data_IF_197938695367
#
_entry.id   IF_197938695367
#
_cell.length_a   1.000
_cell.length_b   1.000
_cell.length_c   1.000
_cell.angle_alpha   90.00
_cell.angle_beta   90.00
_cell.angle_gamma   90.00
#
_symmetry.space_group_name_H-M   'P 1'
#
loop_
_entity.id
_entity.type
_entity.pdbx_description
1 polymer ?
#
# COMPACT_ATOMS: atom_id res chain seq x y z
N UNK A 1 -24.48 -18.55 -5.15
CA UNK A 1 -25.19 -18.62 -5.98
C UNK A 1 -25.54 -20.71 -5.64
N UNK A 2 -26.71 -21.31 -5.61
CA UNK A 2 -26.66 -22.59 -5.70
C UNK A 2 -27.14 -22.96 -6.76
N UNK A 3 -26.22 -23.60 -7.91
CA UNK A 3 -25.88 -24.35 -8.83
C UNK A 3 -27.29 -24.72 -9.16
N UNK A 4 -28.18 -25.59 -8.08
CA UNK A 4 -29.21 -25.91 -8.39
C UNK A 4 -30.44 -25.03 -9.14
N UNK A 5 -30.35 -23.66 -9.16
CA UNK A 5 -31.55 -22.92 -9.31
C UNK A 5 -30.97 -22.45 -10.83
N UNK A 6 -29.86 -22.68 -11.35
CA UNK A 6 -29.18 -22.33 -13.01
C UNK A 6 -30.00 -23.31 -13.88
N UNK A 7 -30.21 -24.26 -13.56
CA UNK A 7 -30.43 -25.48 -15.03
C UNK A 7 -32.08 -26.25 -14.29
N UNK A 8 -32.83 -26.75 -15.22
CA UNK A 8 -33.31 -27.06 -15.20
C UNK A 8 -33.05 -29.10 -16.33
N UNK A 9 -33.83 -30.09 -15.66
CA UNK A 9 -34.00 -31.06 -16.59
C UNK A 9 -34.44 -31.22 -17.88
N UNK A 10 -34.33 -31.74 -19.24
CA UNK A 10 -35.04 -32.31 -20.31
C UNK A 10 -36.53 -32.38 -19.99
N UNK A 11 -37.44 -32.13 -20.64
CA UNK A 11 -38.54 -32.52 -20.27
C UNK A 11 -39.50 -31.82 -19.42
N UNK A 12 -39.09 -30.67 -18.71
CA UNK A 12 -39.32 -29.71 -17.62
C UNK A 12 -40.23 -28.73 -18.30
N UNK A 13 -41.81 -28.36 -17.73
CA UNK A 13 -42.41 -27.68 -18.54
C UNK A 13 -41.98 -26.14 -18.20
N UNK A 14 -42.35 -25.46 -19.76
CA UNK A 14 -42.11 -24.11 -19.93
C UNK A 14 -42.53 -23.34 -18.33
N UNK A 15 -43.55 -23.27 -17.87
CA UNK A 15 -44.37 -23.37 -16.52
C UNK A 15 -43.01 -23.09 -15.13
N UNK A 16 -42.43 -24.29 -14.86
CA UNK A 16 -41.71 -24.77 -14.14
C UNK A 16 -40.43 -24.34 -14.49
N UNK A 17 -39.70 -23.90 -15.46
CA UNK A 17 -38.65 -23.23 -15.96
C UNK A 17 -38.70 -22.22 -15.96
N UNK A 18 -39.84 -21.38 -15.63
CA UNK A 18 -40.17 -19.55 -15.65
C UNK A 18 -40.07 -19.35 -14.47
N UNK A 19 -40.74 -20.22 -13.38
CA UNK A 19 -39.92 -19.78 -12.16
C UNK A 19 -38.95 -20.20 -11.71
N UNK A 20 -38.21 -21.26 -12.46
CA UNK A 20 -37.00 -20.87 -11.82
C UNK A 20 -35.95 -20.02 -12.17
N UNK A 21 -36.90 -19.66 -13.62
CA UNK A 21 -35.91 -18.08 -13.98
C UNK A 21 -35.92 -17.20 -13.02
N UNK A 22 -37.31 -16.85 -12.48
CA UNK A 22 -37.72 -15.95 -11.26
C UNK A 22 -37.03 -15.88 -10.27
N UNK A 23 -36.79 -17.33 -9.86
CA UNK A 23 -35.97 -17.62 -8.68
C UNK A 23 -34.56 -16.93 -8.85
N UNK A 24 -34.14 -17.02 -9.72
CA UNK A 24 -32.36 -17.55 -10.50
C UNK A 24 -32.30 -15.90 -11.22
N UNK A 25 -32.93 -14.74 -11.18
CA UNK A 25 -33.32 -13.32 -11.57
C UNK A 25 -32.02 -13.06 -12.35
N UNK A 26 -32.01 -13.70 -13.56
CA UNK A 26 -30.96 -14.10 -14.66
C UNK A 26 -31.50 -13.75 -15.77
N UNK A 27 -32.84 -13.98 -15.66
CA UNK A 27 -33.55 -14.25 -17.55
C UNK A 27 -32.81 -15.40 -18.27
N UNK A 28 -32.24 -15.93 -17.48
CA UNK A 28 -31.79 -17.64 -18.55
C UNK A 28 -31.84 -18.98 -17.41
N UNK A 29 -32.04 -19.57 -18.16
CA UNK A 29 -31.97 -21.34 -17.77
C UNK A 29 -31.28 -22.23 -18.71
N UNK A 30 -30.38 -22.96 -17.52
CA UNK A 30 -29.72 -24.51 -18.31
C UNK A 30 -30.74 -25.36 -18.48
N UNK A 31 -30.70 -26.10 -19.76
CA UNK A 31 -31.16 -27.36 -20.12
C UNK A 31 -31.17 -28.79 -20.20
N UNK A 32 -30.83 -29.52 -18.75
CA UNK A 32 -29.74 -30.61 -18.54
C UNK A 32 -30.00 -32.05 -18.55
N UNK A 33 -29.37 -33.04 -19.19
CA UNK A 33 -29.76 -34.50 -18.85
C UNK A 33 -29.89 -34.63 -17.56
N UNK A 34 -29.97 -36.01 -17.04
CA UNK A 34 -29.78 -36.35 -16.09
C UNK A 34 -28.51 -36.89 -15.17
N UNK A 35 -27.18 -36.69 -16.08
CA UNK A 35 -26.04 -36.68 -16.16
C UNK A 35 -25.64 -35.05 -16.17
N UNK A 36 -26.67 -34.13 -15.62
CA UNK A 36 -26.28 -32.91 -16.01
C UNK A 36 -25.39 -32.43 -16.95
N UNK A 37 -25.32 -32.55 -18.28
CA UNK A 37 -24.92 -32.24 -19.47
C UNK A 37 -25.79 -31.38 -20.25
N UNK A 38 -25.28 -30.61 -20.42
CA UNK A 38 -26.16 -29.24 -20.72
C UNK A 38 -26.46 -29.71 -22.27
N UNK A 39 -27.47 -29.49 -22.46
CA UNK A 39 -28.49 -29.92 -23.34
C UNK A 39 -28.50 -28.28 -24.40
N UNK A 40 -29.28 -27.57 -23.70
CA UNK A 40 -29.22 -25.76 -24.19
C UNK A 40 -29.70 -24.96 -23.50
N UNK A 41 -29.53 -24.02 -23.36
CA UNK A 41 -29.95 -22.49 -22.99
C UNK A 41 -31.03 -22.15 -23.40
N UNK A 42 -32.05 -21.70 -22.58
CA UNK A 42 -33.39 -20.95 -23.05
C UNK A 42 -33.32 -19.54 -22.24
N UNK A 43 -33.35 -18.34 -22.65
CA UNK A 43 -33.71 -17.14 -22.28
C UNK A 43 -35.53 -16.51 -22.19
N UNK A 44 -35.92 -16.12 -21.56
CA UNK A 44 -37.10 -15.57 -21.18
C UNK A 44 -37.56 -14.58 -22.54
N UNK A 45 -36.96 -14.27 -23.56
CA UNK A 45 -37.12 -13.90 -25.11
C UNK A 45 -36.96 -14.87 -25.81
N UNK A 46 -36.79 -16.43 -25.83
CA UNK A 46 -36.99 -17.43 -26.23
C UNK A 46 -38.01 -18.38 -26.09
N UNK A 47 -38.22 -18.41 -24.50
CA UNK A 47 -39.73 -18.70 -23.96
C UNK A 47 -41.01 -17.50 -24.35
N UNK A 48 -40.42 -16.39 -24.46
CA UNK A 48 -42.08 -15.37 -24.54
C UNK A 48 -42.07 -15.75 -26.44
N UNK A 49 -41.06 -15.86 -27.50
CA UNK A 49 -41.27 -16.25 -28.75
C UNK A 49 -42.12 -17.45 -28.63
N UNK A 50 -41.72 -18.57 -28.07
CA UNK A 50 -42.20 -19.74 -28.38
C UNK A 50 -43.86 -19.90 -27.65
N UNK A 51 -43.93 -18.87 -27.01
CA UNK A 51 -45.69 -19.11 -25.78
C UNK A 51 -46.60 -18.10 -27.09
N UNK A 52 -45.66 -17.36 -28.20
CA UNK A 52 -46.38 -16.31 -29.19
C UNK A 52 -46.96 -17.74 -30.13
N UNK A 53 -46.34 -18.80 -30.34
CA UNK A 53 -46.60 -19.71 -31.21
C UNK A 53 -47.78 -20.40 -30.71
N UNK A 54 -47.18 -21.03 -29.42
CA UNK A 54 -48.63 -22.15 -28.71
C UNK A 54 -47.83 -20.94 -27.14
N UNK A 55 -49.51 -21.22 -26.82
CA UNK A 55 -49.69 -20.15 -25.58
C UNK A 55 -49.63 -21.48 -24.16
N UNK A 56 -49.71 -22.12 -24.86
CA UNK A 56 -48.93 -23.71 -23.46
C UNK A 56 -48.13 -23.65 -22.71
N UNK A 57 -48.32 -23.50 -21.55
CA UNK A 57 -47.18 -23.44 -20.41
C UNK A 57 -46.36 -24.81 -19.87
N UNK A 58 -47.58 -25.44 -20.46
CA UNK A 58 -47.35 -26.95 -19.51
C UNK A 58 -46.28 -28.22 -21.06
N UNK A 59 -46.29 -27.02 -22.33
CA UNK A 59 -44.86 -27.40 -23.38
C UNK A 59 -43.91 -28.05 -22.95
N UNK A 60 -43.20 -28.81 -23.08
CA UNK A 60 -42.02 -28.81 -22.58
C UNK A 60 -40.88 -27.93 -22.86
N UNK A 61 -39.74 -27.51 -22.24
CA UNK A 61 -39.15 -26.29 -22.29
C UNK A 61 -37.87 -26.93 -23.44
N UNK A 62 -38.04 -27.73 -23.90
CA UNK A 62 -36.76 -28.42 -24.51
C UNK A 62 -37.63 -28.06 -26.45
N UNK A 63 -38.86 -27.16 -26.60
CA UNK A 63 -38.88 -26.72 -27.84
C UNK A 63 -38.60 -24.98 -27.66
N UNK A 64 -38.11 -25.06 -26.71
CA UNK A 64 -37.63 -23.47 -27.32
C UNK A 64 -36.47 -23.21 -26.54
N UNK A 65 -35.27 -24.36 -26.39
CA UNK A 65 -33.80 -24.23 -25.86
C UNK A 65 -33.08 -23.80 -27.41
N UNK A 66 -32.16 -22.71 -26.90
CA UNK A 66 -31.37 -22.81 -27.93
C UNK A 66 -29.92 -24.07 -28.01
N UNK A 67 -29.75 -24.51 -28.99
CA UNK A 67 -28.63 -25.70 -28.59
C UNK A 67 -27.31 -25.47 -28.89
N UNK A 68 -27.07 -24.26 -29.84
CA UNK A 68 -25.84 -23.62 -30.71
C UNK A 68 -25.24 -22.76 -29.17
N UNK A 69 -25.00 -23.12 -28.26
CA UNK A 69 -24.72 -21.73 -27.37
C UNK A 69 -23.39 -21.64 -26.67
N UNK A 70 -23.51 -20.62 -26.58
CA UNK A 70 -21.74 -20.39 -26.02
C UNK A 70 -21.73 -20.33 -24.91
N UNK A 71 -20.46 -21.31 -24.36
CA UNK A 71 -19.61 -21.65 -23.06
C UNK A 71 -18.54 -22.12 -22.83
N UNK A 72 -18.08 -22.00 -22.37
CA UNK A 72 -15.92 -22.17 -21.48
C UNK A 72 -15.74 -23.18 -20.93
N UNK A 73 -14.88 -23.88 -21.38
CA UNK A 73 -14.28 -25.10 -21.08
C UNK A 73 -13.76 -24.68 -19.80
N UNK A 74 -13.58 -25.89 -18.35
CA UNK A 74 -13.15 -25.97 -17.02
C UNK A 74 -11.43 -25.50 -17.23
N UNK A 75 -11.03 -23.89 -16.88
CA UNK A 75 -9.42 -23.87 -16.85
C UNK A 75 -9.65 -22.77 -17.66
N UNK A 76 -10.62 -22.50 -18.97
CA UNK A 76 -10.60 -21.42 -19.88
C UNK A 76 -9.73 -19.64 -19.01
N UNK A 77 -9.41 -19.27 -19.84
CA UNK A 77 -8.51 -17.86 -19.51
C UNK A 77 -10.01 -16.92 -18.74
N UNK A 78 -9.24 -15.75 -18.10
CA UNK A 78 -10.44 -15.21 -17.79
C UNK A 78 -10.41 -14.26 -18.82
N UNK A 79 -9.46 -13.34 -19.32
CA UNK A 79 -9.78 -12.96 -20.96
C UNK A 79 -10.58 -13.65 -22.11
N UNK A 80 -10.50 -14.59 -22.28
CA UNK A 80 -12.06 -15.42 -22.82
C UNK A 80 -13.15 -15.14 -22.28
N UNK A 81 -13.28 -15.23 -20.82
CA UNK A 81 -14.47 -15.30 -19.96
C UNK A 81 -15.05 -13.80 -20.44
N UNK A 82 -14.50 -13.06 -20.11
CA UNK A 82 -14.18 -11.50 -20.13
C UNK A 82 -14.58 -10.89 -21.71
N UNK A 83 -14.11 -11.34 -22.92
CA UNK A 83 -14.35 -11.16 -24.25
C UNK A 83 -15.47 -11.80 -24.70
N UNK A 84 -16.15 -12.93 -24.09
CA UNK A 84 -17.50 -13.19 -24.49
C UNK A 84 -18.74 -12.71 -23.50
N UNK A 85 -18.81 -12.44 -22.09
CA UNK A 85 -19.93 -11.55 -21.24
C UNK A 85 -19.40 -10.03 -22.25
N UNK A 86 -18.43 -9.60 -22.63
CA UNK A 86 -18.56 -8.20 -23.54
C UNK A 86 -19.20 -8.32 -25.41
N UNK A 87 -19.83 -9.15 -25.27
CA UNK A 87 -20.82 -9.81 -26.65
C UNK A 87 -22.41 -9.66 -25.84
N UNK A 88 -22.61 -9.06 -24.97
CA UNK A 88 -24.12 -9.36 -24.21
C UNK A 88 -24.97 -10.11 -23.69
N UNK A 89 -23.76 -11.31 -23.39
CA UNK A 89 -23.94 -12.75 -22.83
C UNK A 89 -23.98 -12.67 -21.35
N UNK A 90 -25.86 -12.94 -21.05
CA UNK A 90 -25.72 -12.47 -19.59
C UNK A 90 -25.26 -13.01 -18.64
N UNK A 91 -25.39 -14.87 -18.99
CA UNK A 91 -24.45 -15.90 -18.44
C UNK A 91 -23.45 -17.01 -19.27
N UNK A 92 -22.22 -17.24 -18.82
CA UNK A 92 -21.84 -18.61 -19.74
C UNK A 92 -21.68 -19.44 -18.94
N UNK A 93 -22.01 -21.26 -19.33
CA UNK A 93 -21.81 -22.12 -18.78
C UNK A 93 -19.79 -22.78 -18.61
N UNK A 94 -19.67 -23.21 -17.80
CA UNK A 94 -18.26 -23.63 -17.54
C UNK A 94 -18.76 -25.15 -18.21
N UNK A 95 -18.18 -25.89 -18.64
CA UNK A 95 -18.20 -27.04 -19.08
C UNK A 95 -16.66 -28.31 -18.99
N UNK A 96 -17.50 -29.10 -18.52
CA UNK A 96 -16.06 -30.15 -18.53
C UNK A 96 -15.80 -30.85 -19.88
N UNK A 97 -14.63 -31.77 -19.66
CA UNK A 97 -14.37 -32.37 -20.86
C UNK A 97 -15.79 -33.51 -21.09
N UNK A 98 -16.66 -33.58 -20.48
CA UNK A 98 -17.76 -34.64 -21.05
C UNK A 98 -19.37 -34.03 -20.54
N UNK A 99 -19.02 -32.26 -20.97
CA UNK A 99 -19.93 -31.26 -21.50
C UNK A 99 -21.01 -31.79 -19.92
N UNK A 100 -20.48 -31.69 -18.74
CA UNK A 100 -21.10 -31.25 -17.41
C UNK A 100 -20.82 -30.32 -16.99
N UNK A 101 -22.20 -29.46 -16.86
CA UNK A 101 -21.59 -28.36 -15.97
C UNK A 101 -20.89 -28.03 -14.90
N UNK A 102 -20.35 -27.19 -14.77
CA UNK A 102 -19.41 -27.23 -13.22
C UNK A 102 -19.70 -26.28 -12.80
N UNK A 103 -19.87 -24.57 -13.48
CA UNK A 103 -20.37 -23.26 -13.18
C UNK A 103 -21.06 -22.83 -13.80
N UNK A 104 -21.65 -21.70 -13.69
CA UNK A 104 -21.92 -20.50 -14.35
C UNK A 104 -21.72 -19.25 -14.30
N UNK A 105 -21.11 -18.19 -15.31
CA UNK A 105 -20.09 -16.74 -14.89
C UNK A 105 -21.17 -16.01 -15.48
N UNK A 106 -21.55 -15.10 -14.26
CA UNK A 106 -22.44 -14.16 -14.75
C UNK A 106 -21.92 -12.67 -14.41
N UNK A 107 -22.68 -11.23 -14.86
CA UNK A 107 -21.44 -9.85 -14.56
C UNK A 107 -21.41 -9.85 -13.38
N UNK A 108 -22.40 -10.74 -12.14
CA UNK A 108 -22.03 -10.20 -11.02
C UNK A 108 -21.33 -11.49 -10.25
N UNK A 109 -21.01 -12.66 -10.93
CA UNK A 109 -19.98 -13.61 -10.74
C UNK A 109 -18.76 -13.61 -11.83
N UNK A 110 -18.26 -13.25 -12.19
CA UNK A 110 -17.00 -13.26 -12.85
C UNK A 110 -15.84 -13.50 -12.07
N UNK A 111 -15.09 -14.17 -12.87
CA UNK A 111 -13.96 -15.30 -12.17
C UNK A 111 -13.28 -14.10 -11.84
N UNK A 112 -12.97 -13.93 -9.98
CA UNK A 112 -11.90 -13.30 -9.54
C UNK A 112 -10.76 -14.33 -10.23
N UNK A 113 -9.39 -13.01 -10.45
CA UNK A 113 -8.16 -13.76 -10.97
C UNK A 113 -7.89 -14.18 -9.19
N UNK A 114 -8.30 -15.57 -8.90
CA UNK A 114 -7.87 -16.37 -7.65
C UNK A 114 -6.95 -17.22 -7.97
N UNK A 115 -5.76 -16.53 -8.75
CA UNK A 115 -4.43 -17.13 -8.57
C UNK A 115 -4.31 -16.59 -7.56
N UNK A 116 -4.92 -17.52 -5.95
CA UNK A 116 -4.20 -16.49 -4.80
C UNK A 116 -2.92 -16.02 -4.73
N UNK A 117 -2.73 -14.72 -4.71
CA UNK A 117 -1.41 -13.85 -4.83
C UNK A 117 -0.20 -14.76 -4.28
N UNK A 118 0.61 -15.06 -5.10
CA UNK A 118 1.62 -16.32 -4.75
C UNK A 118 2.65 -15.29 -3.67
N UNK A 119 2.79 -14.14 -4.22
CA UNK A 119 4.25 -13.43 -3.62
C UNK A 119 3.78 -11.92 -3.75
N UNK A 120 4.60 -11.16 -3.25
CA UNK A 120 4.57 -9.71 -3.54
C UNK A 120 5.65 -8.85 -3.33
N UNK A 121 6.21 -7.61 -4.15
CA UNK A 121 7.19 -6.57 -3.71
C UNK A 121 6.97 -5.33 -3.79
N UNK A 122 7.74 -4.83 -2.78
CA UNK A 122 7.74 -3.21 -2.45
C UNK A 122 8.85 -2.67 -2.52
N UNK A 123 8.82 -1.32 -2.93
CA UNK A 123 9.69 -0.95 -2.74
C UNK A 123 9.33 0.83 -1.69
N UNK A 124 10.37 0.92 -1.12
CA UNK A 124 10.04 2.49 -0.33
C UNK A 124 11.35 3.45 -0.37
N UNK A 125 11.10 4.91 -0.71
CA UNK A 125 12.65 5.29 -0.39
C UNK A 125 12.95 5.85 0.84
N UNK A 126 14.11 6.52 1.26
CA UNK A 126 14.28 7.38 2.64
C UNK A 126 14.36 8.63 1.82
N UNK A 127 14.19 9.74 3.14
CA UNK A 127 13.95 10.78 2.38
C UNK A 127 15.00 11.59 3.29
N UNK A 128 15.45 12.77 2.80
CA UNK A 128 16.03 14.44 2.84
C UNK A 128 15.48 15.34 3.18
N UNK A 129 15.35 15.63 4.54
CA UNK A 129 14.42 16.86 5.41
C UNK A 129 14.94 18.43 5.08
N UNK A 130 14.40 19.57 4.35
CA UNK A 130 14.90 20.08 4.14
C UNK A 130 14.73 21.53 5.13
N UNK A 131 13.93 21.57 5.92
CA UNK A 131 12.63 22.35 6.80
C UNK A 131 12.17 22.02 7.72
N UNK A 132 11.66 22.26 8.76
CA UNK A 132 10.65 22.38 9.80
C UNK A 132 11.05 21.25 10.94
N UNK A 133 11.63 20.06 10.59
CA UNK A 133 12.14 18.88 11.46
C UNK A 133 11.70 19.81 13.03
N UNK A 134 11.36 18.63 13.89
CA UNK A 134 11.17 19.04 15.18
C UNK A 134 9.53 19.16 15.14
N UNK A 135 9.14 20.04 14.44
CA UNK A 135 7.44 20.47 14.75
C UNK A 135 6.37 19.08 13.83
N UNK A 136 6.78 17.80 13.76
CA UNK A 136 6.38 17.23 13.18
C UNK A 136 6.09 16.03 14.26
N UNK A 137 6.57 16.15 15.42
CA UNK A 137 6.25 15.40 17.13
C UNK A 137 5.43 15.35 17.49
N UNK A 138 4.02 14.48 17.84
CA UNK A 138 3.04 15.11 18.67
C UNK A 138 2.88 16.12 19.81
N UNK A 139 4.18 16.00 20.40
CA UNK A 139 4.41 16.83 22.01
C UNK A 139 4.42 18.51 21.38
N UNK A 140 4.98 18.44 20.14
CA UNK A 140 4.59 20.31 19.44
C UNK A 140 3.62 19.67 19.19
N UNK A 141 2.68 19.64 17.92
CA UNK A 141 1.76 19.94 16.44
C UNK A 141 0.22 19.64 17.97
N UNK A 142 0.53 18.91 18.77
CA UNK A 142 -0.90 18.88 19.53
C UNK A 142 -1.20 20.06 20.08
N UNK A 143 -0.38 21.24 20.47
CA UNK A 143 -0.41 22.65 20.54
C UNK A 143 -0.12 23.73 20.02
N UNK A 144 0.84 23.65 18.85
CA UNK A 144 0.98 24.35 17.75
C UNK A 144 1.27 23.23 16.35
N UNK A 145 0.69 24.45 15.54
CA UNK A 145 0.90 24.43 13.90
C UNK A 145 2.28 23.69 13.66
N UNK A 146 2.27 22.51 12.90
CA UNK A 146 3.77 22.24 12.93
C UNK A 146 3.92 22.00 11.35
N UNK A 147 4.95 22.35 10.44
CA UNK A 147 5.43 22.07 9.25
C UNK A 147 6.46 21.23 8.75
N UNK A 148 6.62 20.58 7.52
CA UNK A 148 8.01 20.16 7.19
C UNK A 148 8.15 20.12 5.94
N UNK A 149 9.10 20.19 5.05
CA UNK A 149 9.29 20.33 3.59
C UNK A 149 10.69 19.32 3.79
N UNK A 150 10.10 17.93 3.07
CA UNK A 150 11.38 16.96 2.45
C UNK A 150 10.89 16.31 1.16
N UNK A 151 12.00 15.61 0.98
CA UNK A 151 12.27 14.76 -0.46
C UNK A 151 12.22 13.77 -0.32
N UNK A 152 11.68 12.45 -1.07
CA UNK A 152 12.62 11.06 -1.12
C UNK A 152 13.81 11.40 -1.47
N UNK A 153 14.70 10.44 -1.91
CA UNK A 153 15.44 10.09 -2.73
C UNK A 153 15.69 8.48 -3.25
N UNK A 154 16.39 8.41 -4.29
CA UNK A 154 16.95 7.22 -5.30
C UNK A 154 17.31 6.11 -4.36
N UNK A 155 17.56 5.86 -2.86
CA UNK A 155 17.84 5.30 -1.94
C UNK A 155 16.51 4.53 -1.72
N UNK A 156 16.68 2.74 -1.60
CA UNK A 156 15.44 2.40 -1.45
C UNK A 156 15.69 1.43 -0.19
N UNK A 157 14.64 1.13 0.43
CA UNK A 157 14.34 -0.53 1.21
C UNK A 157 13.41 -1.37 0.14
N UNK A 158 13.82 -2.61 -0.24
CA UNK A 158 13.25 -4.03 -0.88
C UNK A 158 12.61 -5.23 0.20
N UNK A 159 11.52 -4.41 -0.09
CA UNK A 159 10.70 -5.94 0.92
C UNK A 159 10.37 -6.85 -0.41
N UNK A 160 10.44 -8.27 -0.30
CA UNK A 160 9.64 -9.50 -0.90
C UNK A 160 8.92 -10.39 0.06
N UNK A 161 8.12 -10.50 -0.30
CA UNK A 161 6.87 -11.70 0.96
C UNK A 161 6.92 -12.51 -0.37
N UNK A 162 6.82 -13.95 0.41
CA UNK A 162 5.83 -14.74 -0.19
C UNK A 162 5.41 -15.82 0.53
N UNK A 163 4.01 -15.97 -0.11
CA UNK A 163 3.40 -16.75 1.27
C UNK A 163 3.41 -17.93 1.44
N UNK A 164 3.05 -18.99 2.15
CA UNK A 164 3.29 -20.39 2.45
C UNK A 164 2.04 -21.08 2.83
N UNK A 165 1.95 -21.87 2.06
CA UNK A 165 1.06 -23.16 2.50
C UNK A 165 1.06 -23.02 4.10
N UNK A 166 1.87 -23.58 4.92
CA UNK A 166 2.33 -23.53 6.42
C UNK A 166 1.82 -22.37 7.12
N UNK A 167 1.69 -22.47 8.80
CA UNK A 167 1.98 -21.48 9.45
C UNK A 167 3.08 -20.74 9.43
N UNK A 168 4.69 -21.50 9.06
CA UNK A 168 6.27 -20.96 9.55
C UNK A 168 6.12 -19.50 9.41
N UNK A 169 7.10 -18.76 9.87
CA UNK A 169 7.51 -17.51 9.32
C UNK A 169 9.45 -17.72 9.05
N UNK A 170 9.94 -17.01 7.88
CA UNK A 170 10.97 -17.24 7.24
C UNK A 170 11.38 -15.81 7.52
N UNK A 171 12.34 -15.19 8.22
CA UNK A 171 12.54 -13.96 7.81
C UNK A 171 14.37 -13.83 7.35
N UNK A 172 14.77 -13.60 6.36
CA UNK A 172 15.86 -13.09 5.65
C UNK A 172 16.28 -11.77 5.50
N UNK A 173 16.95 -11.08 6.37
CA UNK A 173 17.32 -9.44 6.33
C UNK A 173 18.99 -9.17 5.98
N UNK A 174 19.12 -9.07 4.72
CA UNK A 174 20.26 -9.21 3.70
C UNK A 174 20.90 -7.84 4.87
N UNK A 175 20.34 -6.79 4.94
CA UNK A 175 21.20 -6.01 5.61
C UNK A 175 21.48 -6.28 7.06
N UNK A 176 20.88 -7.00 7.68
CA UNK A 176 21.73 -7.74 9.02
C UNK A 176 22.66 -8.43 8.79
N UNK A 177 22.51 -9.56 7.39
CA UNK A 177 22.99 -10.31 7.41
C UNK A 177 22.78 -11.70 8.35
N UNK A 178 21.30 -11.91 8.78
CA UNK A 178 20.64 -12.51 9.47
C UNK A 178 19.85 -13.36 9.09
N UNK A 179 19.11 -14.53 9.36
CA UNK A 179 18.31 -15.14 9.24
C UNK A 179 17.64 -15.76 10.18
N UNK A 180 16.21 -15.86 10.53
CA UNK A 180 15.44 -16.12 11.14
C UNK A 180 14.19 -17.08 10.87
N UNK A 181 13.60 -18.39 11.52
CA UNK A 181 12.71 -19.17 11.57
C UNK A 181 11.72 -18.93 12.25
N UNK A 182 11.03 -19.27 12.86
CA UNK A 182 9.67 -19.41 13.29
C UNK A 182 8.75 -19.97 13.08
N UNK A 183 7.64 -21.15 14.18
CA UNK A 183 6.61 -21.68 13.69
C UNK A 183 5.54 -21.11 13.25
N UNK A 184 5.01 -19.88 14.10
CA UNK A 184 3.91 -19.18 13.41
C UNK A 184 3.85 -18.14 14.18
N UNK A 185 3.12 -17.24 14.00
CA UNK A 185 3.13 -15.34 14.51
C UNK A 185 2.98 -15.72 15.97
N UNK A 186 2.32 -16.54 16.91
CA UNK A 186 2.48 -16.72 18.10
C UNK A 186 3.71 -16.48 18.63
N UNK A 187 4.69 -17.44 18.13
CA UNK A 187 5.97 -17.47 18.71
C UNK A 187 6.75 -15.99 18.28
N UNK A 188 6.74 -15.10 17.81
CA UNK A 188 7.17 -14.12 17.59
C UNK A 188 8.21 -13.38 18.61
N UNK A 189 8.15 -13.65 19.49
CA UNK A 189 8.87 -13.31 20.96
C UNK A 189 10.32 -13.95 21.04
N UNK A 190 10.31 -15.59 20.19
CA UNK A 190 11.25 -15.86 20.15
C UNK A 190 12.26 -15.44 19.12
N UNK A 191 11.78 -14.78 17.97
CA UNK A 191 12.88 -14.19 17.09
C UNK A 191 13.98 -13.29 17.98
N UNK A 192 15.11 -13.36 17.57
CA UNK A 192 16.60 -12.03 18.02
C UNK A 192 15.77 -10.83 17.77
N UNK A 193 16.55 -9.97 19.20
CA UNK A 193 16.35 -8.09 18.99
C UNK A 193 16.28 -7.53 17.91
N UNK A 194 17.73 -7.89 17.24
CA UNK A 194 18.12 -7.60 15.57
C UNK A 194 17.19 -6.93 14.93
N UNK A 195 16.03 -8.20 14.62
CA UNK A 195 14.36 -8.44 14.23
C UNK A 195 13.64 -7.40 14.86
N UNK A 196 13.69 -6.42 15.54
CA UNK A 196 12.90 -5.96 16.71
C UNK A 196 11.73 -4.91 16.05
N UNK A 197 12.67 -4.60 14.84
CA UNK A 197 11.62 -3.34 13.56
C UNK A 197 10.40 -4.43 13.00
N UNK A 198 10.88 -5.49 12.15
CA UNK A 198 10.21 -6.17 11.73
C UNK A 198 9.22 -6.97 12.33
N UNK A 199 9.61 -7.40 13.91
CA UNK A 199 8.77 -8.14 14.33
C UNK A 199 7.92 -6.94 14.50
N UNK A 200 7.72 -6.25 15.06
CA UNK A 200 6.78 -4.87 15.48
C UNK A 200 5.85 -4.70 14.07
N UNK A 201 6.54 -4.56 13.11
CA UNK A 201 5.35 -4.25 11.85
C UNK A 201 4.27 -5.81 11.56
N UNK A 202 4.84 -6.93 12.03
CA UNK A 202 4.17 -8.11 11.79
C UNK A 202 3.12 -8.16 12.88
N UNK A 203 3.74 -7.79 13.92
CA UNK A 203 3.20 -7.63 15.33
C UNK A 203 1.39 -6.53 15.49
N UNK A 204 1.92 -5.67 14.81
CA UNK A 204 0.89 -4.80 14.52
C UNK A 204 -0.21 -4.98 12.97
N UNK A 205 0.27 -5.89 12.06
CA UNK A 205 -0.37 -6.22 10.86
C UNK A 205 -1.07 -7.57 11.26
N UNK A 206 -0.66 -8.28 12.08
CA UNK A 206 -1.26 -9.49 12.57
C UNK A 206 -1.74 -10.66 11.19
N UNK A 207 -0.53 -10.96 10.18
CA UNK A 207 -1.17 -11.80 9.34
C UNK A 207 -1.23 -12.95 9.57
N UNK A 208 -2.69 -13.25 9.22
CA UNK A 208 -3.32 -14.97 9.10
C UNK A 208 -2.75 -16.29 8.30
N UNK A 209 -1.64 -15.86 7.83
CA UNK A 209 -0.74 -16.86 6.94
C UNK A 209 0.44 -16.76 7.30
N UNK A 210 1.15 -18.11 7.01
CA UNK A 210 3.10 -18.40 7.38
C UNK A 210 3.59 -17.52 5.63
N UNK A 211 4.81 -17.18 5.68
CA UNK A 211 5.51 -16.16 4.64
C UNK A 211 7.43 -16.62 4.90
N UNK A 212 7.70 -16.29 4.02
CA UNK A 212 9.13 -15.94 3.68
C UNK A 212 8.87 -14.72 3.16
N UNK A 213 10.02 -13.54 4.07
CA UNK A 213 10.39 -12.49 3.74
C UNK A 213 11.33 -12.26 3.78
N UNK A 214 11.92 -11.53 2.97
CA UNK A 214 13.09 -10.99 2.48
C UNK A 214 13.41 -9.65 2.24
N UNK A 215 14.54 -9.14 2.73
CA UNK A 215 14.37 -7.73 3.04
C UNK A 215 15.86 -7.17 2.52
N UNK A 216 16.11 -6.17 1.80
CA UNK A 216 17.58 -5.43 1.34
C UNK A 216 17.47 -3.85 1.28
N UNK A 217 18.21 -2.97 1.76
CA UNK A 217 18.07 -1.76 1.94
C UNK A 217 19.79 -1.23 0.99
N UNK A 218 18.93 -0.12 0.11
CA UNK A 218 20.65 0.59 -0.73
C UNK A 218 21.18 2.02 0.25
N UNK A 219 21.02 1.45 1.85
CA UNK A 219 21.33 2.10 2.97
C UNK A 219 21.47 1.83 4.19
N UNK A 220 22.73 2.36 4.68
CA UNK A 220 23.44 1.78 5.82
C UNK A 220 22.27 2.37 7.20
N UNK A 221 22.18 1.23 8.09
CA UNK A 221 21.38 1.22 9.01
C UNK A 221 22.36 2.69 9.85
N UNK A 222 21.41 3.60 10.32
CA UNK A 222 22.06 5.22 11.04
C UNK A 222 22.27 6.14 10.57
N UNK A 223 22.04 6.03 8.76
CA UNK A 223 21.90 7.00 7.89
C UNK A 223 21.12 8.34 8.66
N UNK A 224 20.21 8.43 9.54
CA UNK A 224 19.50 9.26 9.50
C UNK A 224 18.56 9.88 8.44
N UNK A 225 18.28 9.14 7.28
CA UNK A 225 17.28 9.25 6.07
C UNK A 225 16.05 8.75 6.20
N UNK A 226 15.83 8.48 7.71
CA UNK A 226 15.05 7.15 7.98
C UNK A 226 14.58 6.36 7.48
N UNK A 227 15.73 5.54 7.26
CA UNK A 227 15.10 4.13 6.83
C UNK A 227 14.23 3.27 7.76
N UNK A 228 14.52 3.27 8.95
CA UNK A 228 13.46 2.42 9.75
C UNK A 228 11.71 2.36 8.97
N UNK A 229 11.26 3.45 8.95
CA UNK A 229 9.66 3.66 8.43
C UNK A 229 10.19 3.62 6.80
N UNK A 230 10.82 3.58 6.14
CA UNK A 230 10.78 3.08 4.67
C UNK A 230 11.12 1.47 4.98
N UNK A 231 11.91 0.49 6.32
CA UNK A 231 12.01 -0.71 6.04
C UNK A 231 10.16 -1.50 6.67
N UNK A 232 9.64 -0.04 7.30
CA UNK A 232 8.17 -0.57 7.33
C UNK A 232 6.97 -0.31 6.57
N UNK A 233 7.45 0.77 6.36
CA UNK A 233 6.70 0.81 4.46
C UNK A 233 6.52 -0.24 3.53
N UNK A 234 7.67 -0.47 3.10
CA UNK A 234 8.05 -1.46 2.48
C UNK A 234 7.96 -3.08 2.81
N UNK A 235 7.51 -3.50 4.09
CA UNK A 235 7.21 -4.85 4.68
C UNK A 235 5.45 -4.34 4.51
N UNK A 236 4.72 -3.49 4.90
CA UNK A 236 3.66 -3.25 4.81
C UNK A 236 2.94 -3.09 3.99
N UNK A 237 3.28 -2.23 2.68
CA UNK A 237 3.44 -2.30 1.32
C UNK A 237 2.96 -3.84 0.71
N UNK A 238 4.04 -4.65 1.32
CA UNK A 238 4.16 -6.26 0.79
C UNK A 238 2.51 -6.96 1.42
N UNK A 239 2.40 -6.90 2.48
CA UNK A 239 1.03 -7.60 3.24
C UNK A 239 0.04 -6.72 2.68
N UNK A 240 0.10 -5.39 2.36
CA UNK A 240 -1.32 -5.08 2.12
C UNK A 240 -1.77 -5.51 0.05
N UNK A 241 -0.79 -6.33 -0.37
CA UNK A 241 -1.38 -6.96 -1.45
C UNK A 241 -1.48 -7.84 -1.41
N UNK A 242 -2.03 -8.92 -0.48
CA UNK A 242 -2.44 -9.51 0.10
C UNK A 242 -4.30 -9.49 0.89
N UNK A 243 -4.66 -8.06 1.04
CA UNK A 243 -5.77 -7.70 1.28
C UNK A 243 -6.57 -7.90 0.70
N UNK A 244 -8.18 -7.82 0.79
CA UNK A 244 -9.01 -7.59 0.28
C UNK A 244 -9.13 -6.11 0.09
N UNK A 245 -9.68 -5.52 1.22
CA UNK A 245 -9.66 -4.18 1.70
C UNK A 245 -8.21 -3.61 1.80
N UNK A 246 -7.36 -3.28 0.84
CA UNK A 246 -6.09 -2.33 0.68
C UNK A 246 -6.14 -0.86 1.60
N UNK A 247 -5.18 -0.88 2.44
CA UNK A 247 -5.45 0.13 2.98
C UNK A 247 -4.69 1.61 2.11
N UNK A 248 -5.13 2.31 1.87
CA UNK A 248 -4.41 3.84 1.46
C UNK A 248 -3.31 4.37 2.07
N UNK A 249 -2.39 5.38 1.26
CA UNK A 249 -1.20 6.02 1.61
C UNK A 249 -1.22 6.47 3.04
N UNK A 250 -2.57 7.10 3.62
CA UNK A 250 -2.18 7.77 5.04
C UNK A 250 -2.30 6.62 6.06
N UNK A 251 -3.16 5.08 5.98
CA UNK A 251 -3.73 4.19 6.72
C UNK A 251 -1.77 3.48 6.46
N UNK A 252 -1.30 3.33 5.55
CA UNK A 252 -0.07 2.92 5.44
C UNK A 252 0.72 3.00 6.37
N UNK A 253 0.64 4.64 6.58
CA UNK A 253 1.71 5.60 6.90
C UNK A 253 1.71 5.41 8.61
N UNK A 254 0.42 5.61 9.00
CA UNK A 254 0.03 5.34 10.41
C UNK A 254 0.70 3.94 10.86
N UNK A 255 0.45 2.79 10.14
CA UNK A 255 0.21 1.77 10.66
C UNK A 255 1.50 2.03 10.75
N UNK A 256 2.64 2.08 10.06
CA UNK A 256 4.15 2.52 9.95
C UNK A 256 4.93 2.84 11.25
N UNK A 257 4.29 4.49 11.85
CA UNK A 257 4.01 5.26 12.90
C UNK A 257 4.21 4.38 14.24
N UNK A 258 2.18 3.35 13.98
CA UNK A 258 2.34 2.20 15.27
C UNK A 258 3.29 1.61 15.72
N UNK A 259 3.76 0.86 14.23
CA UNK A 259 4.93 -0.37 14.65
C UNK A 259 6.11 0.72 14.99
N UNK A 260 6.48 1.65 14.82
CA UNK A 260 7.99 2.27 15.27
C UNK A 260 8.24 2.81 16.45
N UNK A 261 6.45 3.62 16.64
CA UNK A 261 7.03 4.86 17.51
C UNK A 261 6.24 3.79 19.10
N UNK A 262 5.19 3.01 18.75
CA UNK A 262 4.43 3.22 19.75
C UNK A 262 4.35 1.74 20.18
N UNK A 263 5.20 0.45 19.08
CA UNK A 263 5.08 -0.77 19.64
C UNK A 263 6.83 -0.81 20.05
N UNK A 264 7.82 -0.52 19.05
CA UNK A 264 8.78 0.24 19.43
C UNK A 264 9.54 1.28 20.51
N UNK A 265 8.35 1.62 21.07
CA UNK A 265 8.77 3.40 21.67
C UNK A 265 10.22 3.81 21.16
N UNK A 266 10.31 3.74 19.96
CA UNK A 266 11.18 4.71 19.32
C UNK A 266 10.96 5.99 19.08
N UNK A 267 11.70 6.85 20.07
CA UNK A 267 11.30 8.42 20.10
C UNK A 267 11.45 8.79 18.36
N UNK A 268 10.34 9.99 18.26
CA UNK A 268 10.34 10.46 17.13
C UNK A 268 8.71 11.48 16.22
N UNK A 269 9.05 11.74 14.91
CA UNK A 269 8.25 12.82 14.28
C UNK A 269 7.51 11.58 13.35
N UNK A 270 6.66 12.55 12.55
CA UNK A 270 5.46 11.67 12.00
C UNK A 270 5.78 12.07 10.41
N UNK A 271 7.03 12.79 10.22
CA UNK A 271 7.82 12.87 8.93
C UNK A 271 7.94 11.88 8.00
N UNK A 272 8.63 10.97 8.88
CA UNK A 272 9.24 9.76 7.97
C UNK A 272 8.44 8.34 7.73
N UNK A 273 7.66 8.27 8.03
CA UNK A 273 6.50 7.36 7.62
C UNK A 273 5.82 8.15 6.17
N UNK A 274 5.27 9.12 6.49
CA UNK A 274 4.57 9.63 5.27
C UNK A 274 5.51 10.36 4.22
N UNK A 275 6.44 10.34 4.44
CA UNK A 275 7.58 10.59 3.19
C UNK A 275 7.98 9.65 2.62
N UNK A 276 8.10 8.26 3.12
CA UNK A 276 8.56 7.47 2.51
C UNK A 276 7.25 6.77 1.99
N UNK A 277 6.53 7.15 2.40
CA UNK A 277 4.75 6.10 1.40
C UNK A 277 4.20 7.05 0.60
N UNK A 278 4.34 8.70 0.61
CA UNK A 278 3.89 9.21 -0.28
C UNK A 278 4.79 9.48 -1.68
N UNK A 279 6.37 9.49 -1.03
CA UNK A 279 7.18 9.85 -2.10
C UNK A 279 7.62 10.71 -2.86
N UNK A 280 8.13 11.74 -3.80
CA UNK A 280 8.67 12.61 -3.81
C UNK A 280 8.75 14.32 -3.00
N UNK A 281 8.26 15.22 -3.57
CA UNK A 281 8.40 16.71 -3.10
C UNK A 281 7.49 16.60 -1.76
N UNK A 282 7.52 16.33 -0.72
CA UNK A 282 6.28 17.33 0.12
C UNK A 282 6.67 18.22 0.69
N UNK A 283 5.66 18.74 1.07
CA UNK A 283 4.87 19.96 2.19
C UNK A 283 4.01 19.31 3.72
N UNK A 284 4.18 19.10 4.29
CA UNK A 284 3.49 18.38 5.12
C UNK A 284 3.40 19.16 6.44
N UNK A 285 2.02 19.58 6.65
CA UNK A 285 1.24 20.43 7.80
C UNK A 285 0.74 19.13 9.07
N UNK A 286 1.41 19.48 9.59
CA UNK A 286 0.75 18.68 11.48
C UNK A 286 -0.24 19.67 12.13
N UNK A 287 -0.87 19.01 12.27
CA UNK A 287 -2.45 19.46 13.54
C UNK A 287 -2.89 19.03 14.28
N UNK A 288 -3.28 18.82 15.90
CA UNK A 288 -4.07 18.52 16.74
C UNK A 288 -5.28 17.49 16.20
N UNK A 289 -5.61 17.82 14.65
CA UNK A 289 -6.87 17.09 14.50
C UNK A 289 -6.49 16.12 13.37
N UNK A 290 -5.62 16.53 12.38
CA UNK A 290 -5.22 16.01 11.07
C UNK A 290 -3.88 16.58 11.22
N UNK A 291 -3.02 15.10 10.05
CA UNK A 291 -1.96 16.03 9.07
C UNK A 291 -2.34 15.69 7.73
N UNK A 292 -1.87 16.70 7.15
CA UNK A 292 -2.28 17.06 5.05
C UNK A 292 -0.76 16.77 4.84
N UNK A 293 -0.66 16.10 3.87
CA UNK A 293 0.35 16.02 2.54
C UNK A 293 0.20 16.38 1.51
N UNK A 294 1.11 17.66 1.24
CA UNK A 294 0.69 18.10 -0.04
C UNK A 294 2.27 17.97 -0.85
N UNK A 295 1.53 17.44 -1.99
CA UNK A 295 2.75 16.71 -3.06
C UNK A 295 3.00 18.03 -3.58
N UNK A 296 3.97 18.56 -3.97
CA UNK A 296 5.02 19.65 -4.67
C UNK A 296 5.12 19.96 -6.28
N UNK A 297 4.25 20.54 -6.46
CA UNK A 297 4.31 20.82 -8.25
C UNK A 297 5.46 21.64 -8.38
N UNK A 298 6.83 21.14 -8.62
CA UNK A 298 7.90 21.68 -8.78
C UNK A 298 7.83 21.74 -10.19
N UNK A 299 8.45 22.85 -11.14
CA UNK A 299 8.94 22.60 -12.52
C UNK A 299 10.23 22.05 -12.78
N UNK A 300 10.34 21.39 -13.68
CA UNK A 300 11.23 20.48 -14.35
C UNK A 300 12.74 21.01 -14.39
N UNK A 301 13.00 21.83 -14.59
CA UNK A 301 14.15 22.95 -14.72
C UNK A 301 14.35 22.86 -13.10
N UNK A 302 13.73 23.39 -12.60
CA UNK A 302 13.88 23.51 -10.77
C UNK A 302 14.25 22.59 -10.02
N UNK A 303 13.91 21.31 -11.11
CA UNK A 303 14.35 19.72 -10.29
C UNK A 303 15.55 19.74 -10.81
N UNK A 304 15.72 19.81 -12.01
CA UNK A 304 17.59 19.14 -12.39
C UNK A 304 18.47 20.22 -11.83
N UNK A 305 18.15 21.74 -11.56
CA UNK A 305 18.91 22.61 -11.47
C UNK A 305 19.38 22.10 -9.65
N UNK A 306 18.71 21.77 -8.90
CA UNK A 306 18.48 21.65 -7.68
C UNK A 306 19.20 19.84 -7.33
N UNK A 307 19.03 19.46 -7.89
CA UNK A 307 19.69 17.67 -8.18
C UNK A 307 20.99 18.07 -8.50
N UNK A 308 21.50 19.24 -9.29
CA UNK A 308 22.96 19.34 -10.15
C UNK A 308 23.25 20.21 -8.93
N UNK A 309 22.74 21.10 -7.92
CA UNK A 309 23.34 21.61 -6.80
C UNK A 309 23.37 20.92 -5.46
N UNK A 310 22.44 19.78 -5.36
CA UNK A 310 22.40 19.18 -4.21
C UNK A 310 23.47 18.13 -3.96
N UNK A 311 24.54 18.27 -2.73
CA UNK A 311 25.37 17.01 -2.67
C UNK A 311 25.20 16.47 -1.12
N UNK A 312 24.66 14.75 -1.00
CA UNK A 312 24.86 14.46 0.20
C UNK A 312 26.10 14.28 0.61
N UNK A 313 26.25 14.19 2.26
CA UNK A 313 27.71 13.71 2.83
C UNK A 313 27.34 12.78 3.68
N UNK A 314 27.95 11.97 3.56
CA UNK A 314 27.67 10.46 4.52
C UNK A 314 29.89 10.92 5.45
N UNK A 315 28.44 11.08 6.41
CA UNK A 315 29.43 11.36 8.05
C UNK A 315 29.77 10.08 8.61
N UNK A 316 29.01 8.88 8.28
CA UNK A 316 29.62 7.78 8.87
C UNK A 316 29.52 7.96 10.93
N UNK A 317 28.75 9.06 11.11
CA UNK A 317 28.71 9.40 12.42
C UNK A 317 27.57 8.57 12.92
N UNK A 318 27.69 7.57 13.84
CA UNK A 318 26.41 6.57 14.28
C UNK A 318 25.83 7.11 15.65
N UNK A 319 24.79 8.28 14.99
CA UNK A 319 24.11 8.78 15.94
C UNK A 319 22.54 7.78 16.48
N UNK A 320 22.70 7.27 17.71
CA UNK A 320 21.39 7.04 17.51
C UNK A 320 20.15 7.99 17.78
N UNK A 321 19.57 8.39 16.72
CA UNK A 321 18.54 9.26 16.52
C UNK A 321 17.12 9.02 17.83
N UNK A 322 17.60 7.98 18.76
CA UNK A 322 16.40 7.76 19.48
C UNK A 322 17.00 8.64 20.80
N UNK A 323 18.17 9.23 20.93
CA UNK A 323 18.70 10.08 22.13
C UNK A 323 18.44 11.31 21.75
N UNK A 324 18.63 11.91 20.14
CA UNK A 324 18.26 12.73 20.16
C UNK A 324 16.28 12.94 20.20
N UNK A 325 16.05 12.57 19.48
CA UNK A 325 14.61 12.32 19.76
C UNK A 325 14.05 12.34 21.39
N UNK A 326 14.59 11.82 21.61
CA UNK A 326 13.92 11.79 23.58
C UNK A 326 14.58 13.16 23.91
N UNK A 327 15.97 14.01 23.81
CA UNK A 327 16.09 14.83 23.95
C UNK A 327 15.09 16.38 23.68
N UNK A 328 15.10 16.05 22.24
CA UNK A 328 13.95 17.07 22.18
C UNK A 328 12.79 17.36 22.58
N UNK A 329 12.08 15.57 22.91
CA UNK A 329 11.12 15.62 23.42
C UNK A 329 10.66 16.16 24.86
N UNK A 330 11.95 15.77 25.56
CA UNK A 330 12.19 16.80 27.13
C UNK A 330 11.94 17.97 27.17
N UNK A 331 12.91 18.84 25.70
CA UNK A 331 13.09 20.30 25.59
C UNK A 331 11.56 20.64 25.00
N UNK A 332 10.60 20.14 24.96
CA UNK A 332 9.74 20.84 24.37
C UNK A 332 8.50 21.41 25.62
N UNK A 333 8.97 21.51 26.87
CA UNK A 333 8.69 22.01 27.98
C UNK A 333 9.00 23.63 27.87
N UNK A 334 10.27 24.03 27.35
CA UNK A 334 10.74 25.09 27.41
C UNK A 334 10.32 26.35 26.44
N UNK A 335 9.93 27.31 26.57
CA UNK A 335 9.52 28.62 26.10
C UNK A 335 10.13 29.02 24.84
N UNK A 336 11.52 28.76 24.92
CA UNK A 336 12.33 29.66 24.11
C UNK A 336 12.67 28.41 23.25
N UNK A 337 12.62 27.11 22.99
CA UNK A 337 12.97 26.42 22.07
C UNK A 337 11.36 25.84 21.29
N UNK A 338 10.22 25.94 21.47
CA UNK A 338 9.17 26.27 21.28
C UNK A 338 9.24 27.37 20.34
N UNK A 339 9.52 28.77 20.47
CA UNK A 339 9.61 29.81 19.91
C UNK A 339 10.75 29.94 18.51
N UNK A 340 11.45 28.49 19.06
CA UNK A 340 12.46 28.52 17.73
C UNK A 340 12.54 27.34 16.84
N UNK A 341 11.05 26.63 17.74
CA UNK A 341 10.88 25.45 16.21
C UNK A 341 9.44 26.20 15.72
N UNK A 342 8.50 27.14 16.12
CA UNK A 342 7.68 28.09 15.69
C UNK A 342 8.44 29.05 14.36
N UNK A 343 9.48 29.32 14.69
CA UNK A 343 10.65 30.32 13.76
C UNK A 343 11.13 29.69 12.39
N UNK A 344 11.39 28.00 12.92
CA UNK A 344 11.49 26.83 12.07
C UNK A 344 10.16 26.59 11.10
N UNK A 345 9.26 26.19 11.73
CA UNK A 345 8.13 26.35 10.72
C UNK A 345 8.04 27.29 10.03
N UNK A 346 8.08 29.00 10.25
CA UNK A 346 8.07 30.05 9.65
C UNK A 346 9.04 29.93 8.08
N UNK A 347 10.36 29.62 8.33
CA UNK A 347 11.53 29.18 7.58
C UNK A 347 11.03 27.79 6.57
N UNK A 348 10.29 26.85 7.38
CA UNK A 348 9.81 26.06 6.27
C UNK A 348 9.17 26.08 5.07
N UNK A 349 7.71 27.60 5.58
CA UNK A 349 6.90 27.89 4.36
C UNK A 349 8.02 28.61 3.37
N UNK A 350 8.89 29.65 4.11
CA UNK A 350 9.68 30.28 2.76
C UNK A 350 10.66 29.12 2.09
N UNK A 351 11.47 28.11 2.35
CA UNK A 351 11.90 27.31 2.04
C UNK A 351 10.56 26.52 0.88
N UNK A 352 9.22 26.45 1.03
CA UNK A 352 8.83 25.78 0.28
C UNK A 352 8.51 26.46 -1.05
N UNK A 353 8.06 28.05 -0.50
CA UNK A 353 7.61 29.42 -1.12
C UNK A 353 8.61 29.64 -2.46
N UNK A 354 10.05 29.61 -1.78
CA UNK A 354 11.58 29.60 -3.23
C UNK A 354 12.00 28.76 -4.01
N UNK A 355 11.64 27.29 -3.32
CA UNK A 355 11.41 25.73 -4.23
C UNK A 355 10.82 25.87 -5.30
N UNK A 356 8.90 26.38 -4.75
CA UNK A 356 8.20 26.98 -6.05
C UNK A 356 8.45 27.81 -6.90
N UNK A 357 9.37 28.75 -6.51
CA UNK A 357 9.49 29.83 -7.73
C UNK A 357 11.06 29.56 -8.27
N UNK A 358 11.35 28.56 -8.06
CA UNK A 358 13.11 28.30 -8.63
C UNK A 358 14.08 29.41 -8.14
N UNK A 359 13.77 29.79 -6.69
CA UNK A 359 14.77 30.47 -6.87
C UNK A 359 15.76 29.64 -5.39
N UNK A 360 16.78 28.77 -5.72
CA UNK A 360 17.42 28.33 -5.00
C UNK A 360 18.62 28.90 -4.03
N UNK A 361 18.59 29.89 -4.81
CA UNK A 361 19.44 30.72 -3.84
C UNK A 361 19.07 31.34 -2.62
N UNK A 362 17.95 31.57 -2.55
CA UNK A 362 17.03 32.01 -1.37
C UNK A 362 16.91 30.27 -0.79
N UNK A 363 16.32 29.41 -1.64
CA UNK A 363 15.95 28.31 -0.76
C UNK A 363 17.25 27.67 -0.01
N UNK A 364 18.85 27.64 0.04
CA UNK A 364 20.08 27.92 -0.06
C UNK A 364 20.16 28.47 1.47
N UNK A 365 19.75 29.70 1.54
CA UNK A 365 19.54 30.40 2.64
C UNK A 365 18.84 30.09 4.00
N UNK A 366 17.68 29.80 3.69
CA UNK A 366 16.71 29.23 4.06
C UNK A 366 17.10 28.17 4.64
N UNK A 367 17.34 26.79 4.58
CA UNK A 367 18.34 25.69 5.03
C UNK A 367 19.58 25.88 6.18
N UNK A 368 20.36 26.98 5.67
CA UNK A 368 21.16 27.61 6.58
C UNK A 368 20.87 28.34 7.96
N UNK A 369 19.76 29.10 7.60
CA UNK A 369 18.86 29.74 8.82
C UNK A 369 18.00 28.43 9.30
N UNK A 370 17.30 27.57 9.13
CA UNK A 370 16.90 26.38 9.51
C UNK A 370 17.62 25.15 10.60
N UNK A 371 19.19 25.29 9.87
CA UNK A 371 19.87 24.27 10.85
C UNK A 371 20.35 25.49 12.15
N UNK A 372 20.80 26.55 11.61
CA UNK A 372 21.25 27.55 12.78
C UNK A 372 20.16 27.39 14.25
N UNK A 373 18.75 27.34 13.63
CA UNK A 373 18.34 27.06 14.47
C UNK A 373 17.93 25.72 15.60
N UNK A 374 17.83 24.98 14.19
CA UNK A 374 18.04 23.05 14.69
C UNK A 374 18.92 23.04 15.76
N UNK A 375 20.40 23.27 15.60
CA UNK A 375 21.29 23.29 16.77
C UNK A 375 20.80 23.60 18.16
N UNK A 376 19.39 24.48 18.42
CA UNK A 376 19.54 24.85 19.48
C UNK A 376 18.05 24.25 20.14
N UNK A 377 18.03 23.10 19.26
CA UNK A 377 16.33 22.13 19.61
C UNK A 377 17.14 21.26 21.15
N UNK A 378 18.20 20.52 20.58
CA UNK A 378 18.95 19.94 21.69
C UNK A 378 20.62 19.79 20.99
N UNK A 379 21.16 19.46 22.18
CA UNK A 379 22.79 20.04 22.26
C UNK A 379 23.32 18.48 21.18
N UNK A 380 22.71 17.47 21.39
CA UNK A 380 22.85 16.55 20.50
C UNK A 380 22.84 16.09 19.12
N UNK A 381 22.15 17.57 18.43
CA UNK A 381 22.04 17.73 16.99
C UNK A 381 22.99 17.39 16.08
N UNK A 382 24.15 18.44 17.09
CA UNK A 382 25.40 18.73 16.40
C UNK A 382 26.27 18.53 17.14
N UNK A 383 28.03 18.57 16.62
CA UNK A 383 28.96 18.14 17.21
C UNK A 383 30.01 18.61 16.95
N UNK A 384 31.18 18.79 17.20
CA UNK A 384 32.52 19.54 16.94
C UNK A 384 32.87 18.82 15.44
N UNK A 385 32.73 18.12 14.72
CA UNK A 385 33.04 17.16 13.52
C UNK A 385 31.94 17.73 12.77
N UNK A 386 30.89 17.19 13.01
CA UNK A 386 29.87 18.09 11.98
C UNK A 386 30.01 19.56 11.92
N UNK A 387 30.20 20.32 12.80
CA UNK A 387 30.09 21.72 13.02
C UNK A 387 31.14 22.03 12.14
N UNK A 388 32.55 21.61 12.19
CA UNK A 388 33.77 21.56 11.19
C UNK A 388 33.64 21.40 9.88
N UNK A 389 32.89 20.21 9.26
CA UNK A 389 32.01 19.67 8.06
C UNK A 389 31.50 20.61 7.48
N UNK A 390 30.27 21.40 8.37
CA UNK A 390 29.23 22.22 7.91
C UNK A 390 29.74 23.85 7.64
N UNK A 391 31.03 24.22 8.47
CA UNK A 391 31.28 25.71 8.65
C UNK A 391 32.48 25.51 6.96
N UNK A 392 33.17 24.39 6.62
CA UNK A 392 34.04 24.27 5.78
C UNK A 392 33.33 24.30 4.39
N UNK A 393 32.24 23.85 4.74
CA UNK A 393 30.89 23.69 3.08
C UNK A 393 31.04 25.00 2.70
N UNK A 394 30.70 26.02 3.99
CA UNK A 394 30.14 27.44 3.99
C UNK A 394 31.69 28.43 3.45
N UNK A 395 32.42 27.89 3.91
CA UNK A 395 33.46 28.65 3.43
C UNK A 395 33.99 28.30 1.75
N UNK A 396 33.80 27.16 1.50
CA UNK A 396 33.79 27.07 -0.01
C UNK A 396 32.52 26.95 -0.97
N UNK A 397 31.61 27.77 -0.67
CA UNK A 397 30.53 28.33 -1.51
C UNK A 397 29.02 27.85 -1.20
N UNK A 398 28.97 26.57 -0.09
CA UNK A 398 27.71 25.73 0.00
C UNK A 398 27.10 27.26 0.35
N UNK A 399 25.45 27.02 0.38
CA UNK A 399 24.61 28.23 0.82
C UNK A 399 23.58 27.44 2.04
#
# INVERSE_FOLDING_TARGET
MDKKNLFVYTKTTIRDALKQIEINSKGIILICDKDIKVKGIATDGDIRRQLLINDDLDQVIDNCMNKEFVYVKEGSSHEDIYKLMDNELKAIPVLNNKMQLQSVYTIDNLPKRDEGLISSRAKSPVRVSFGGGGSDTTAFFSKNDGAVINSTISLYCYASLFKRDDSNIKIDSLDLNKKASINSINNLNDLDDDFGLIKSVIKTIKPDFGFELIIRSDFPKGSGLGGSSAVCASIIGCFNEFRIDKWNNYEIAEIAYESERLQLNIAGGWQDQYATVFGGFNFMEFRASKNLIHPLRIKQETLLELENNLMLCYTNTNHTDDNIHRSQKSNTSNSNIIENIKSNVKLCYETRDSLLKGDLKSFGNTLNKSWKLKKTFAKEISNKFLDSIYENALKNGAS
#
